data_IF_430481221761
#
_entry.id   IF_430481221761
#
_cell.length_a   1.000
_cell.length_b   1.000
_cell.length_c   1.000
_cell.angle_alpha   90.00
_cell.angle_beta   90.00
_cell.angle_gamma   90.00
#
_symmetry.space_group_name_H-M   'P 1'
#
loop_
_entity.id
_entity.type
_entity.pdbx_description
1 polymer ?
#
# COMPACT_ATOMS: atom_id res chain seq x y z
N UNK A 1 8.88 18.53 47.80
CA UNK A 1 8.62 17.17 46.81
C UNK A 1 7.18 16.99 46.52
N UNK A 2 6.85 17.09 47.58
CA UNK A 2 5.03 16.60 47.21
C UNK A 2 3.95 18.07 46.73
N UNK A 3 5.05 19.07 46.58
CA UNK A 3 4.17 20.05 46.20
C UNK A 3 4.81 20.45 44.69
N UNK A 4 5.73 20.13 44.36
CA UNK A 4 6.24 20.36 42.80
C UNK A 4 5.41 19.15 42.07
N UNK A 5 5.34 17.92 42.46
CA UNK A 5 4.18 16.75 41.95
C UNK A 5 2.95 17.58 42.05
N UNK A 6 2.39 18.05 42.77
CA UNK A 6 1.09 18.70 42.33
C UNK A 6 1.11 19.92 41.53
N UNK A 7 2.09 20.40 41.46
CA UNK A 7 1.99 21.60 40.25
C UNK A 7 2.56 20.95 39.04
N UNK A 8 2.92 20.09 38.79
CA UNK A 8 3.39 19.04 37.29
C UNK A 8 1.45 18.96 37.34
N UNK A 9 1.26 18.15 38.09
CA UNK A 9 -0.19 17.29 37.88
C UNK A 9 -1.16 18.46 37.54
N UNK A 10 -0.95 19.72 37.68
CA UNK A 10 -2.28 20.66 37.44
C UNK A 10 -1.97 21.45 35.83
N UNK A 11 -0.72 21.38 35.67
CA UNK A 11 -0.32 21.60 34.22
C UNK A 11 -0.90 20.46 33.04
N UNK A 12 -0.99 19.36 33.31
CA UNK A 12 -1.66 18.97 32.58
C UNK A 12 -2.95 19.24 31.86
N UNK A 13 -3.01 19.76 30.97
CA UNK A 13 -4.58 20.28 30.49
C UNK A 13 -4.78 19.45 29.68
N UNK A 14 -5.76 18.25 29.88
CA UNK A 14 -6.10 17.55 29.25
C UNK A 14 -7.11 17.72 27.80
N UNK A 15 -6.32 17.69 26.82
CA UNK A 15 -6.69 18.26 25.44
C UNK A 15 -7.84 17.42 25.04
N UNK A 16 -8.56 17.53 25.40
CA UNK A 16 -10.32 16.79 25.20
C UNK A 16 -10.17 16.88 23.88
N UNK A 17 -10.02 16.16 23.17
CA UNK A 17 -9.49 15.65 21.09
C UNK A 17 -10.77 15.19 20.86
N UNK A 18 -11.87 16.16 20.06
CA UNK A 18 -13.49 15.78 19.97
C UNK A 18 -13.47 14.45 19.24
N UNK A 19 -13.92 13.66 19.56
CA UNK A 19 -14.41 12.64 19.01
C UNK A 19 -14.86 12.43 17.40
N UNK A 20 -13.70 11.99 16.92
CA UNK A 20 -14.09 11.85 14.98
C UNK A 20 -15.85 11.43 14.79
N UNK A 21 -16.67 11.95 14.42
CA UNK A 21 -17.99 11.39 13.95
C UNK A 21 -17.23 10.54 12.62
N UNK A 22 -17.72 9.80 12.30
CA UNK A 22 -17.31 8.94 10.95
C UNK A 22 -18.44 9.46 9.81
N UNK A 23 -18.36 10.53 9.04
CA UNK A 23 -19.23 10.70 7.44
C UNK A 23 -19.64 9.17 6.93
N UNK A 24 -20.84 9.05 7.22
CA UNK A 24 -21.85 7.56 6.49
C UNK A 24 -20.68 7.89 5.13
N UNK A 25 -20.21 7.00 4.30
CA UNK A 25 -19.70 6.47 2.73
C UNK A 25 -21.55 6.89 2.00
N UNK A 26 -21.52 7.44 1.53
CA UNK A 26 -22.44 7.74 0.49
C UNK A 26 -21.86 6.64 -0.50
N UNK A 27 -23.10 5.82 -1.14
CA UNK A 27 -23.53 5.17 -2.11
C UNK A 27 -23.44 5.78 -3.54
N UNK A 28 -22.73 5.19 -4.21
CA UNK A 28 -22.96 5.48 -5.90
C UNK A 28 -21.37 6.31 -5.91
N UNK A 29 -20.68 6.42 -5.58
CA UNK A 29 -19.29 7.52 -5.61
C UNK A 29 -18.60 6.82 -6.73
N UNK A 30 -17.91 5.46 -6.16
CA UNK A 30 -17.28 4.06 -6.94
C UNK A 30 -17.80 4.60 -8.41
N UNK A 31 -19.13 4.53 -8.80
CA UNK A 31 -19.83 4.34 -9.78
C UNK A 31 -19.60 5.39 -10.77
N UNK A 32 -19.99 6.59 -10.17
CA UNK A 32 -19.69 7.40 -10.36
C UNK A 32 -17.87 8.07 -11.14
N UNK A 33 -17.32 7.63 -10.26
CA UNK A 33 -15.66 7.65 -10.32
C UNK A 33 -15.45 6.69 -11.60
N UNK A 34 -15.78 5.58 -11.89
CA UNK A 34 -15.33 4.54 -13.06
C UNK A 34 -16.51 4.61 -14.57
N UNK A 35 -17.70 6.10 -14.13
CA UNK A 35 -18.37 5.66 -15.19
C UNK A 35 -17.30 6.87 -17.05
N UNK A 36 -16.65 7.52 -16.68
CA UNK A 36 -15.81 7.78 -18.03
C UNK A 36 -14.52 6.93 -18.19
N UNK A 37 -14.73 5.81 -17.75
CA UNK A 37 -13.14 4.83 -18.15
C UNK A 37 -14.35 3.98 -18.92
N UNK A 38 -13.17 3.48 -20.55
CA UNK A 38 -13.97 1.85 -20.82
C UNK A 38 -14.09 1.07 -20.14
N UNK A 39 -15.33 0.50 -20.00
CA UNK A 39 -15.18 -1.19 -19.36
C UNK A 39 -15.69 -2.20 -20.44
N UNK A 40 -14.88 -3.03 -19.62
CA UNK A 40 -14.61 -4.27 -19.83
C UNK A 40 -15.06 -5.62 -19.24
N UNK A 41 -16.06 -6.34 -19.82
CA UNK A 41 -16.41 -7.36 -18.86
C UNK A 41 -16.05 -8.69 -19.13
N UNK A 42 -15.52 -8.85 -18.39
CA UNK A 42 -15.07 -10.91 -17.99
C UNK A 42 -15.39 -11.45 -17.49
N UNK A 43 -16.39 -12.42 -18.35
CA UNK A 43 -17.66 -13.29 -17.91
C UNK A 43 -16.37 -14.98 -17.57
N UNK A 44 -17.48 -15.51 -16.27
CA UNK A 44 -16.55 -16.47 -15.69
C UNK A 44 -17.56 -17.69 -15.61
N UNK A 45 -17.89 -18.52 -16.82
CA UNK A 45 -18.81 -19.49 -17.81
C UNK A 45 -18.36 -20.91 -16.37
N UNK A 46 -19.51 -21.76 -15.79
CA UNK A 46 -19.03 -23.11 -15.40
C UNK A 46 -19.38 -23.90 -16.43
N UNK A 47 -17.96 -24.93 -16.74
CA UNK A 47 -18.16 -25.85 -17.13
C UNK A 47 -19.50 -26.54 -17.83
N UNK A 48 -20.01 -26.85 -18.61
CA UNK A 48 -20.81 -27.66 -19.40
C UNK A 48 -20.67 -29.40 -18.55
N UNK A 49 -19.44 -29.43 -18.17
CA UNK A 49 -19.29 -30.99 -17.90
C UNK A 49 -18.88 -30.93 -16.01
N UNK A 50 -19.63 -29.46 -15.58
CA UNK A 50 -19.82 -30.03 -13.90
C UNK A 50 -21.28 -30.23 -13.81
N UNK A 51 -21.04 -31.34 -12.72
CA UNK A 51 -22.24 -31.43 -12.24
C UNK A 51 -22.78 -31.03 -10.70
N UNK A 52 -23.51 -31.29 -10.22
CA UNK A 52 -23.78 -30.69 -8.72
C UNK A 52 -22.72 -31.48 -7.69
N UNK A 53 -22.56 -30.89 -7.20
CA UNK A 53 -21.59 -31.53 -5.86
C UNK A 53 -22.40 -32.65 -4.54
N UNK A 54 -23.52 -32.38 -4.73
CA UNK A 54 -24.68 -33.24 -4.06
C UNK A 54 -25.36 -34.27 -4.46
N UNK A 55 -25.45 -33.88 -6.05
CA UNK A 55 -26.52 -35.50 -6.37
C UNK A 55 -25.95 -35.75 -7.44
N UNK A 56 -25.08 -34.88 -8.18
CA UNK A 56 -24.57 -35.66 -9.89
C UNK A 56 -25.42 -34.89 -11.17
N UNK A 57 -26.75 -34.55 -10.50
CA UNK A 57 -27.38 -33.70 -11.82
C UNK A 57 -26.99 -33.02 -12.38
N UNK A 58 -27.55 -32.20 -13.97
CA UNK A 58 -27.32 -31.19 -14.91
C UNK A 58 -27.43 -30.10 -13.96
N UNK A 59 -26.68 -29.20 -14.32
CA UNK A 59 -26.84 -27.56 -13.75
C UNK A 59 -27.59 -26.83 -15.09
N UNK A 60 -28.28 -25.74 -14.51
CA UNK A 60 -28.89 -24.60 -15.24
C UNK A 60 -28.33 -23.81 -14.82
N UNK A 61 -28.16 -22.85 -15.55
CA UNK A 61 -27.60 -21.21 -15.28
C UNK A 61 -28.75 -20.92 -15.09
N UNK A 62 -28.82 -19.70 -14.34
CA UNK A 62 -29.83 -19.26 -13.85
C UNK A 62 -29.86 -17.45 -14.15
N UNK A 63 -28.30 -17.44 -13.70
CA UNK A 63 -28.02 -15.78 -14.37
C UNK A 63 -26.67 -15.43 -14.37
N UNK A 64 -25.90 -14.17 -13.85
CA UNK A 64 -24.83 -13.20 -14.00
C UNK A 64 -24.61 -12.91 -12.58
N UNK A 65 -24.00 -12.92 -11.74
CA UNK A 65 -23.81 -12.41 -10.86
C UNK A 65 -22.37 -10.90 -11.30
N UNK A 66 -22.39 -9.75 -11.10
CA UNK A 66 -21.14 -8.86 -10.93
C UNK A 66 -20.97 -9.09 -9.67
N UNK A 67 -19.56 -9.32 -9.56
CA UNK A 67 -18.56 -9.84 -7.89
C UNK A 67 -17.77 -8.38 -7.92
N UNK A 68 -17.43 -7.87 -9.00
CA UNK A 68 -16.01 -6.59 -8.69
C UNK A 68 -15.80 -5.82 -9.41
N UNK A 69 -15.64 -4.51 -9.62
CA UNK A 69 -15.34 -3.59 -10.63
C UNK A 69 -13.70 -3.23 -10.02
N UNK A 70 -12.57 -3.37 -11.03
CA UNK A 70 -11.19 -2.82 -10.64
C UNK A 70 -11.09 -2.56 -11.58
N UNK A 71 -9.84 -1.91 -11.79
CA UNK A 71 -9.45 -0.71 -12.65
C UNK A 71 -7.87 -1.35 -13.23
N UNK A 72 -7.69 -1.73 -14.44
CA UNK A 72 -6.77 -1.87 -14.85
C UNK A 72 -5.78 -0.94 -15.72
N UNK A 73 -4.52 -1.09 -15.32
CA UNK A 73 -3.67 -0.11 -15.77
C UNK A 73 -3.08 -0.72 -17.25
N UNK A 74 -3.32 -0.31 -18.16
CA UNK A 74 -2.28 -0.44 -18.85
C UNK A 74 -1.56 0.81 -19.68
N UNK A 75 -0.29 0.92 -20.22
CA UNK A 75 0.37 1.83 -20.31
C UNK A 75 -0.04 3.21 -21.26
N UNK A 76 0.02 4.03 -20.34
CA UNK A 76 -0.97 5.34 -20.60
C UNK A 76 -2.55 4.76 -20.86
N UNK A 77 -3.19 4.02 -20.46
CA UNK A 77 -4.71 3.80 -20.95
C UNK A 77 -5.31 3.18 -19.42
N UNK A 78 -6.30 3.65 -18.87
CA UNK A 78 -7.48 2.77 -17.81
C UNK A 78 -8.38 2.01 -18.36
N UNK A 79 -8.77 0.80 -18.13
CA UNK A 79 -9.78 0.30 -18.29
C UNK A 79 -10.69 -0.27 -16.84
N UNK A 80 -11.59 -0.58 -17.31
CA UNK A 80 -12.63 -1.26 -16.09
C UNK A 80 -12.82 -2.20 -16.36
N UNK A 81 -12.26 -3.57 -15.66
CA UNK A 81 -12.38 -4.48 -15.50
C UNK A 81 -14.11 -5.24 -14.79
N UNK A 82 -15.17 -5.53 -14.96
CA UNK A 82 -16.17 -5.86 -14.79
C UNK A 82 -16.11 -7.14 -14.58
N UNK A 83 -15.66 -8.11 -13.26
CA UNK A 83 -15.48 -9.66 -13.20
C UNK A 83 -17.12 -9.95 -12.72
N UNK A 84 -17.71 -10.77 -13.81
CA UNK A 84 -19.20 -11.59 -13.87
C UNK A 84 -18.80 -13.01 -13.47
N UNK A 85 -19.91 -13.39 -12.81
CA UNK A 85 -19.63 -14.96 -12.97
C UNK A 85 -21.21 -15.45 -12.96
N UNK A 86 -21.31 -16.65 -13.96
CA UNK A 86 -22.46 -17.55 -14.02
C UNK A 86 -22.67 -18.01 -12.65
N UNK A 87 -24.17 -18.53 -12.39
CA UNK A 87 -24.88 -18.71 -11.17
C UNK A 87 -26.07 -19.95 -12.04
N UNK A 88 -25.31 -21.28 -11.78
CA UNK A 88 -26.24 -22.12 -12.09
C UNK A 88 -26.96 -22.85 -10.65
N UNK A 89 -28.02 -23.59 -10.49
CA UNK A 89 -28.93 -23.86 -9.68
C UNK A 89 -28.69 -25.58 -10.57
N UNK A 90 -29.03 -26.64 -9.66
CA UNK A 90 -29.11 -28.25 -9.61
C UNK A 90 -30.41 -28.07 -9.96
N UNK A 91 -30.98 -28.74 -11.30
CA UNK A 91 -32.08 -28.99 -11.71
C UNK A 91 -33.11 -30.06 -10.77
N UNK A 92 -33.06 -30.92 -9.87
CA UNK A 92 -32.67 -31.74 -8.82
C UNK A 92 -33.02 -31.40 -7.70
N UNK A 93 -31.92 -30.88 -7.23
CA UNK A 93 -32.38 -30.06 -5.80
C UNK A 93 -33.29 -29.10 -5.16
N UNK A 94 -33.76 -29.07 -4.12
CA UNK A 94 -35.27 -28.55 -4.25
C UNK A 94 -36.02 -28.30 -4.86
N UNK A 95 -36.84 -29.56 -5.51
CA UNK A 95 -37.91 -30.33 -6.23
C UNK A 95 -38.29 -31.33 -5.28
N UNK A 96 -39.58 -31.12 -5.33
CA UNK A 96 -40.29 -32.51 -4.00
C UNK A 96 -39.98 -33.83 -3.97
N UNK A 97 -39.33 -33.96 -5.01
CA UNK A 97 -38.96 -35.51 -5.64
C UNK A 97 -37.72 -35.79 -4.86
N UNK A 98 -36.54 -34.88 -5.03
CA UNK A 98 -36.06 -34.68 -4.06
C UNK A 98 -35.09 -35.33 -2.87
N UNK A 99 -33.85 -36.30 -2.70
CA UNK A 99 -33.83 -36.13 -1.29
C UNK A 99 -32.97 -34.81 -0.80
N UNK A 100 -32.56 -33.59 -1.71
CA UNK A 100 -31.80 -32.66 -1.06
C UNK A 100 -33.18 -31.61 -0.75
N UNK A 101 -33.88 -31.50 -0.19
CA UNK A 101 -34.80 -30.33 0.28
C UNK A 101 -34.40 -29.02 0.09
N UNK A 102 -33.03 -28.83 -0.01
CA UNK A 102 -32.20 -27.12 -0.18
C UNK A 102 -32.12 -27.10 -1.60
N UNK A 103 -32.21 -26.09 -2.55
CA UNK A 103 -31.64 -25.95 -3.85
C UNK A 103 -30.25 -25.70 -3.29
N UNK A 104 -29.85 -26.28 -4.17
CA UNK A 104 -27.99 -25.69 -4.59
C UNK A 104 -27.86 -25.13 -5.83
N UNK A 105 -26.99 -24.37 -5.37
CA UNK A 105 -26.53 -23.27 -6.49
C UNK A 105 -24.92 -23.50 -6.38
N UNK A 106 -24.48 -23.83 -7.73
CA UNK A 106 -23.53 -23.76 -7.75
C UNK A 106 -22.57 -22.40 -8.65
N UNK A 107 -21.57 -21.66 -8.13
CA UNK A 107 -20.95 -20.24 -9.19
C UNK A 107 -19.62 -20.65 -9.75
N UNK A 108 -19.54 -20.00 -10.96
CA UNK A 108 -18.36 -20.09 -11.92
C UNK A 108 -17.00 -19.51 -10.84
N UNK A 109 -15.76 -20.61 -10.73
CA UNK A 109 -14.83 -20.39 -10.28
C UNK A 109 -14.11 -18.63 -10.72
N UNK A 110 -13.53 -18.23 -9.56
CA UNK A 110 -12.89 -17.37 -10.41
C UNK A 110 -11.56 -16.78 -9.76
N UNK A 111 -10.54 -15.99 -10.23
CA UNK A 111 -9.27 -15.69 -9.50
C UNK A 111 -9.47 -15.10 -8.51
N UNK A 112 -8.65 -14.94 -7.65
CA UNK A 112 -7.96 -14.45 -6.26
C UNK A 112 -8.33 -12.87 -6.63
N UNK A 113 -9.17 -12.00 -6.18
CA UNK A 113 -7.87 -10.06 -5.68
C UNK A 113 -6.93 -10.21 -5.35
N UNK A 114 -5.85 -9.42 -5.69
CA UNK A 114 -4.67 -9.25 -5.25
C UNK A 114 -4.79 -8.27 -4.02
N UNK A 115 -6.30 -7.29 -4.00
CA UNK A 115 -6.47 -6.60 -2.62
C UNK A 115 -7.96 -7.09 -2.69
N UNK A 116 -8.10 -7.51 -1.47
CA UNK A 116 -9.96 -7.93 -1.24
C UNK A 116 -10.56 -6.15 -0.93
N UNK A 117 -11.69 -5.82 -1.75
CA UNK A 117 -12.80 -4.88 -1.59
C UNK A 117 -11.82 -3.56 -2.09
N UNK A 118 -10.67 -3.69 -3.00
CA UNK A 118 -10.33 -2.63 -3.35
C UNK A 118 -10.85 -2.68 -5.00
N UNK A 119 -10.55 -1.56 -5.57
CA UNK A 119 -10.24 -1.16 -6.82
C UNK A 119 -9.20 -1.83 -7.75
N UNK A 120 -7.89 -2.12 -6.74
CA UNK A 120 -6.85 -2.36 -7.82
C UNK A 120 -6.45 -3.79 -8.35
N UNK A 121 -6.66 -3.71 -9.60
CA UNK A 121 -5.71 -4.46 -10.13
C UNK A 121 -4.36 -4.82 -9.74
N UNK A 122 -3.70 -6.11 -10.09
CA UNK A 122 -2.19 -6.00 -10.24
C UNK A 122 -1.48 -5.24 -10.66
N UNK A 123 -1.94 -4.91 -12.15
CA UNK A 123 -1.34 -4.20 -12.65
C UNK A 123 -0.76 -2.31 -12.54
N UNK A 124 -2.02 -2.19 -12.02
CA UNK A 124 -2.60 -0.75 -10.67
C UNK A 124 -1.45 -0.39 -10.01
N UNK A 125 -1.54 -1.45 -9.24
CA UNK A 125 -1.16 -2.03 -7.92
C UNK A 125 0.68 -1.85 -8.63
N UNK A 126 0.89 -2.45 -9.15
CA UNK A 126 2.67 -2.84 -9.52
C UNK A 126 2.90 -1.53 -9.76
N UNK A 127 2.30 -0.62 -10.75
CA UNK A 127 2.39 0.69 -11.64
C UNK A 127 2.92 1.99 -10.89
N UNK A 128 1.80 2.15 -9.81
CA UNK A 128 1.41 2.90 -8.12
C UNK A 128 2.91 2.28 -7.51
N UNK A 129 3.95 0.82 -7.37
CA UNK A 129 5.01 0.58 -6.89
C UNK A 129 6.20 1.19 -7.57
N UNK A 130 6.15 0.84 -8.70
CA UNK A 130 7.18 1.25 -9.69
C UNK A 130 7.11 3.00 -9.82
N UNK A 131 6.55 3.55 -10.04
CA UNK A 131 6.24 4.80 -9.62
C UNK A 131 6.62 5.51 -8.13
N UNK A 132 6.43 4.95 -7.58
CA UNK A 132 7.13 5.47 -5.96
C UNK A 132 8.56 4.93 -5.99
N UNK A 133 8.86 3.36 -6.22
CA UNK A 133 10.03 3.08 -5.26
C UNK A 133 11.13 3.22 -6.83
N UNK A 134 10.66 3.07 -8.08
CA UNK A 134 11.87 3.29 -9.31
C UNK A 134 11.78 4.70 -9.51
N UNK A 135 10.78 5.55 -9.94
CA UNK A 135 10.60 6.56 -10.15
C UNK A 135 11.00 7.52 -9.29
N UNK A 136 11.06 7.52 -7.96
CA UNK A 136 11.18 8.42 -6.98
C UNK A 136 9.59 9.10 -6.77
N UNK A 137 8.57 8.99 -7.52
CA UNK A 137 7.50 9.72 -7.29
C UNK A 137 6.42 9.65 -6.20
N UNK A 138 6.18 10.81 -5.43
CA UNK A 138 5.48 10.63 -4.24
C UNK A 138 3.68 10.72 -4.57
N UNK A 139 3.06 9.90 -3.78
CA UNK A 139 1.92 9.40 -3.87
C UNK A 139 1.33 11.19 -4.38
N UNK A 140 1.29 12.16 -4.07
CA UNK A 140 0.82 13.32 -4.33
C UNK A 140 1.14 13.93 -5.58
N UNK A 141 2.06 13.21 -6.33
CA UNK A 141 2.18 13.53 -7.58
C UNK A 141 1.96 12.42 -8.36
N UNK A 142 1.71 11.62 -7.98
CA UNK A 142 0.77 10.20 -8.64
C UNK A 142 -0.50 10.95 -8.51
N UNK A 143 -1.13 11.27 -7.59
CA UNK A 143 -2.39 11.44 -7.30
C UNK A 143 -3.12 12.80 -8.59
N UNK A 144 -2.48 13.55 -9.04
CA UNK A 144 -2.36 13.87 -10.37
C UNK A 144 -2.35 13.82 -11.57
N UNK A 145 -1.44 12.67 -11.70
CA UNK A 145 -1.52 12.00 -12.96
C UNK A 145 -2.65 10.99 -13.05
N UNK A 146 -2.90 9.95 -12.09
CA UNK A 146 -3.87 9.15 -12.25
C UNK A 146 -5.51 10.13 -12.56
N UNK A 147 -5.38 11.62 -11.96
CA UNK A 147 -6.43 12.53 -12.10
C UNK A 147 -6.50 12.91 -13.44
N UNK A 148 -5.38 13.43 -14.35
CA UNK A 148 -5.14 13.52 -15.56
C UNK A 148 -5.90 12.41 -16.49
N UNK A 149 -5.59 10.94 -15.90
CA UNK A 149 -5.94 9.83 -16.68
C UNK A 149 -7.42 9.29 -16.33
N UNK A 150 -8.12 10.04 -15.54
CA UNK A 150 -9.53 10.27 -15.22
C UNK A 150 -9.83 9.38 -14.08
N UNK A 151 -8.81 8.59 -13.27
CA UNK A 151 -9.38 8.18 -12.09
C UNK A 151 -8.86 8.52 -10.89
N UNK A 152 -9.35 8.91 -10.11
CA UNK A 152 -9.79 9.99 -8.74
C UNK A 152 -8.96 9.25 -7.80
N UNK A 153 -7.74 8.68 -7.88
CA UNK A 153 -6.63 7.62 -6.88
C UNK A 153 -5.97 8.42 -5.87
N UNK A 154 -6.83 8.77 -4.85
CA UNK A 154 -6.12 9.62 -3.11
C UNK A 154 -4.94 8.69 -2.92
N UNK A 155 -4.48 9.41 -2.36
CA UNK A 155 -2.62 9.16 -1.62
C UNK A 155 -3.17 7.95 -0.46
N UNK A 156 -4.31 8.29 -0.11
CA UNK A 156 -4.11 7.04 1.29
C UNK A 156 -4.46 5.81 0.64
N UNK A 157 -5.36 5.60 -0.72
CA UNK A 157 -5.84 4.34 -1.15
C UNK A 157 -4.43 3.96 -1.61
N UNK A 158 -3.53 4.76 -2.87
CA UNK A 158 -2.36 4.25 -2.82
C UNK A 158 -1.46 3.95 -1.95
N UNK A 159 -1.68 4.71 -0.77
CA UNK A 159 -0.08 4.08 0.23
C UNK A 159 -1.28 2.83 0.98
N UNK A 160 -2.08 2.51 1.31
CA UNK A 160 -3.11 1.48 1.47
C UNK A 160 -3.04 0.35 0.57
N UNK A 161 -2.70 0.50 -0.50
CA UNK A 161 -2.74 -0.48 -1.44
C UNK A 161 -1.07 -1.20 -1.44
N UNK A 162 -0.07 -0.06 -1.31
CA UNK A 162 1.12 -0.27 -1.20
C UNK A 162 1.74 -1.06 0.08
N UNK A 163 1.05 -0.60 1.30
CA UNK A 163 1.43 -1.59 2.26
C UNK A 163 0.49 -2.44 2.39
N UNK A 164 -0.84 -2.81 1.82
CA UNK A 164 -1.29 -4.62 1.50
C UNK A 164 -0.55 -5.39 0.79
N UNK A 165 -0.02 -4.94 -0.38
CA UNK A 165 0.34 -5.80 -1.24
C UNK A 165 1.85 -6.28 -0.99
N UNK A 166 2.74 -5.02 0.10
CA UNK A 166 4.23 -5.18 0.92
C UNK A 166 3.27 -6.20 1.79
N UNK A 167 2.51 -6.29 2.44
CA UNK A 167 2.02 -7.69 3.71
C UNK A 167 1.54 -8.71 3.28
N UNK A 168 0.82 -8.63 2.52
CA UNK A 168 0.30 -9.79 1.58
C UNK A 168 1.09 -10.77 1.08
N UNK A 169 1.34 -10.04 0.09
CA UNK A 169 2.52 -10.96 -1.23
C UNK A 169 3.59 -10.74 -1.39
N UNK A 170 4.44 -9.66 -0.97
CA UNK A 170 6.27 -9.24 -0.94
C UNK A 170 6.34 -10.20 -0.06
N UNK A 171 5.71 -10.20 1.75
CA UNK A 171 6.31 -10.71 2.56
C UNK A 171 7.17 -11.93 2.49
N UNK A 172 6.33 -13.44 1.88
CA UNK A 172 7.21 -14.43 1.58
C UNK A 172 8.69 -13.92 0.99
N UNK A 173 8.78 -13.27 0.26
CA UNK A 173 9.92 -13.31 -0.83
C UNK A 173 10.94 -12.42 -0.11
N UNK A 174 10.72 -11.17 1.15
CA UNK A 174 11.35 -10.89 1.61
C UNK A 174 11.69 -11.89 2.65
N UNK A 175 11.28 -12.63 2.95
CA UNK A 175 11.43 -13.75 4.13
C UNK A 175 12.75 -14.57 3.53
N UNK A 176 12.45 -15.29 1.72
CA UNK A 176 13.34 -15.94 1.53
C UNK A 176 14.66 -15.10 1.11
N UNK A 177 14.92 -13.73 1.19
CA UNK A 177 15.83 -12.87 1.12
C UNK A 177 16.43 -13.01 2.18
N UNK A 178 15.63 -12.59 3.34
CA UNK A 178 16.35 -13.16 4.71
C UNK A 178 16.96 -14.18 5.34
N UNK A 179 16.53 -15.11 4.80
CA UNK A 179 17.03 -16.59 4.89
C UNK A 179 18.51 -16.70 3.86
N UNK A 180 18.49 -16.61 2.84
CA UNK A 180 19.45 -16.21 2.11
C UNK A 180 20.75 -15.48 2.65
N UNK A 181 20.27 -14.52 2.91
CA UNK A 181 21.25 -13.64 3.91
C UNK A 181 22.14 -14.20 5.26
N UNK A 182 20.87 -15.03 6.10
CA UNK A 182 21.32 -16.00 7.10
C UNK A 182 23.31 -16.64 6.57
N UNK A 183 22.99 -17.37 5.17
CA UNK A 183 23.78 -18.01 5.04
C UNK A 183 25.27 -17.80 4.92
N UNK A 184 24.97 -16.30 3.84
CA UNK A 184 26.04 -16.12 3.70
C UNK A 184 27.35 -15.84 4.83
N UNK A 185 28.66 -15.97 4.07
CA UNK A 185 29.73 -15.72 5.02
C UNK A 185 30.17 -14.67 5.38
N UNK A 186 29.54 -13.37 4.50
CA UNK A 186 30.06 -12.21 4.16
C UNK A 186 28.84 -11.36 3.86
N UNK A 187 28.92 -10.20 4.38
CA UNK A 187 27.81 -9.37 4.20
C UNK A 187 28.24 -7.86 4.18
N UNK A 188 28.04 -7.51 3.19
CA UNK A 188 28.55 -5.85 2.80
C UNK A 188 27.13 -4.78 3.13
N UNK A 189 27.06 -4.08 4.04
CA UNK A 189 26.24 -3.11 4.67
C UNK A 189 26.66 -1.65 4.22
N UNK A 190 25.79 -1.07 3.51
CA UNK A 190 25.59 0.47 3.45
C UNK A 190 24.53 1.15 3.85
N UNK A 191 24.93 1.91 5.17
CA UNK A 191 23.91 2.29 5.99
C UNK A 191 23.25 3.75 5.10
N UNK A 192 22.10 3.81 4.13
CA UNK A 192 21.49 5.02 3.68
C UNK A 192 20.71 5.76 5.04
N UNK A 193 21.22 6.60 5.67
CA UNK A 193 20.29 7.79 6.58
C UNK A 193 19.09 8.04 5.65
N UNK A 194 17.65 7.74 6.28
CA UNK A 194 16.58 8.45 5.55
C UNK A 194 16.23 9.06 7.27
N UNK A 195 15.23 9.97 7.07
CA UNK A 195 14.54 10.86 8.13
C UNK A 195 13.29 10.24 8.27
N UNK A 196 13.19 9.60 9.34
CA UNK A 196 11.30 9.07 9.42
C UNK A 196 10.05 10.01 10.50
N UNK A 197 9.26 10.03 10.25
CA UNK A 197 8.23 10.97 10.78
C UNK A 197 8.78 11.22 12.04
N UNK A 198 8.20 9.87 12.82
CA UNK A 198 8.30 9.62 14.41
C UNK A 198 9.57 9.20 15.05
N UNK A 199 10.63 10.02 15.00
CA UNK A 199 11.94 9.89 15.59
C UNK A 199 12.02 11.00 17.06
N UNK A 200 12.20 10.09 17.46
CA UNK A 200 12.52 10.96 18.92
C UNK A 200 13.65 11.54 18.99
N UNK A 201 13.04 12.98 19.84
CA UNK A 201 14.06 13.94 19.55
C UNK A 201 14.39 14.47 18.09
N UNK A 202 13.69 14.43 16.93
CA UNK A 202 13.79 14.98 15.66
C UNK A 202 12.68 15.19 15.27
N UNK A 203 12.66 16.77 15.01
CA UNK A 203 11.39 17.33 14.20
C UNK A 203 11.52 16.79 12.70
N UNK A 204 10.54 16.18 12.35
CA UNK A 204 10.17 16.02 10.64
C UNK A 204 10.66 17.10 10.18
N UNK A 205 11.60 16.56 8.80
CA UNK A 205 11.88 17.74 7.87
C UNK A 205 10.62 17.79 7.28
N UNK A 206 9.96 19.32 7.57
CA UNK A 206 9.22 19.39 6.38
C UNK A 206 10.27 20.15 5.55
N UNK A 207 10.40 19.89 4.38
CA UNK A 207 11.06 20.60 3.10
C UNK A 207 9.98 21.73 2.55
N UNK A 208 10.77 22.62 3.16
CA UNK A 208 9.34 24.24 3.00
C UNK A 208 10.01 24.26 1.28
N UNK A 209 8.96 24.34 0.98
CA UNK A 209 8.44 24.70 -0.73
C UNK A 209 8.96 25.62 -1.32
N UNK A 210 10.49 25.60 -2.52
CA UNK A 210 11.02 25.98 -2.93
C UNK A 210 12.43 26.75 -2.19
N UNK A 211 13.43 26.21 -2.24
CA UNK A 211 14.64 25.86 -1.90
C UNK A 211 15.66 24.79 -2.84
N UNK A 212 16.00 25.22 -3.70
CA UNK A 212 17.21 24.11 -4.24
C UNK A 212 18.32 24.35 -3.23
N UNK A 213 18.76 24.25 -2.10
CA UNK A 213 20.26 24.06 -1.85
C UNK A 213 20.41 22.61 -1.95
N UNK A 214 21.43 22.42 -2.74
CA UNK A 214 22.52 20.89 -2.51
C UNK A 214 22.86 21.07 -1.29
N UNK A 215 22.64 19.92 -0.40
CA UNK A 215 23.06 19.69 1.07
C UNK A 215 24.88 19.62 1.18
N UNK A 216 25.36 20.69 1.26
CA UNK A 216 27.09 20.64 1.52
C UNK A 216 26.37 20.58 3.00
N UNK A 217 26.09 19.92 3.61
CA UNK A 217 26.45 19.86 5.45
C UNK A 217 28.00 18.88 5.91
N UNK A 218 28.77 20.14 6.28
CA UNK A 218 29.97 19.20 6.76
C UNK A 218 29.44 18.24 8.02
N UNK A 219 30.17 17.32 8.20
CA UNK A 219 29.89 16.23 9.24
C UNK A 219 30.93 17.10 10.52
N UNK A 220 30.13 17.06 11.69
CA UNK A 220 30.48 16.94 13.16
C UNK A 220 30.81 15.35 13.72
N UNK A 221 31.91 15.34 13.51
CA UNK A 221 32.08 14.03 13.96
C UNK A 221 32.00 14.28 15.64
N UNK A 222 31.11 13.32 16.23
CA UNK A 222 31.05 13.11 17.76
C UNK A 222 31.57 11.80 18.01
N UNK A 223 32.84 11.73 18.42
CA UNK A 223 33.25 10.85 18.66
C UNK A 223 33.48 11.10 20.38
N UNK A 224 33.57 10.82 21.51
CA UNK A 224 34.20 10.45 22.58
C UNK A 224 34.40 9.49 23.26
N UNK A 225 35.29 8.24 22.92
CA UNK A 225 35.78 7.29 23.91
C UNK A 225 36.58 8.20 24.65
N UNK A 226 36.99 7.40 25.73
CA UNK A 226 37.49 7.80 27.12
C UNK A 226 38.62 7.11 26.97
N UNK A 227 40.25 7.71 27.17
CA UNK A 227 40.87 7.43 28.33
C UNK A 227 42.53 7.96 26.81
N UNK A 228 43.36 8.47 27.50
CA UNK A 228 44.60 8.63 26.88
C UNK A 228 45.58 9.86 26.83
N UNK A 229 45.97 9.62 27.96
CA UNK A 229 46.97 11.40 28.15
C UNK A 229 47.98 11.29 27.26
N UNK A 230 48.24 12.65 27.16
CA UNK A 230 49.75 13.13 27.28
C UNK A 230 50.13 13.98 26.33
N UNK A 231 50.43 15.39 26.64
CA UNK A 231 51.95 16.63 26.46
C UNK A 231 50.81 17.40 24.47
N UNK A 232 51.04 18.58 25.14
CA UNK A 232 51.07 19.36 24.10
C UNK A 232 52.48 20.27 23.48
N UNK A 233 52.79 20.15 22.53
CA UNK A 233 54.09 20.82 21.71
C UNK A 233 54.01 21.42 20.40
N UNK A 234 54.00 22.59 20.77
CA UNK A 234 54.65 23.76 19.25
C UNK A 234 54.14 24.15 18.40
N UNK A 235 53.42 25.16 18.13
CA UNK A 235 53.77 26.14 17.20
C UNK A 235 53.98 26.15 15.74
N UNK A 236 53.62 26.62 14.74
CA UNK A 236 53.90 27.15 13.37
C UNK A 236 52.40 27.99 12.43
N UNK A 237 52.84 29.25 12.84
CA UNK A 237 51.82 29.93 11.87
C UNK A 237 53.03 29.81 10.45
N UNK A 238 52.14 29.58 9.14
CA UNK A 238 52.55 29.85 7.98
C UNK A 238 51.50 30.71 7.26
N UNK A 239 52.05 32.22 6.93
CA UNK A 239 51.34 33.05 6.10
C UNK A 239 51.65 32.70 4.76
N UNK A 240 50.45 32.41 3.83
CA UNK A 240 50.65 32.23 2.60
C UNK A 240 50.42 33.57 1.74
N UNK A 241 51.64 34.44 1.02
CA UNK A 241 51.43 35.69 0.60
C UNK A 241 50.51 35.21 -1.08
N UNK A 242 49.94 36.12 -1.58
CA UNK A 242 49.47 36.12 -3.32
C UNK A 242 50.67 37.49 -3.88
N UNK A 243 51.51 37.71 -4.45
CA UNK A 243 52.08 37.92 -5.29
C UNK A 243 51.28 37.70 -7.01
N UNK A 244 51.02 38.80 -7.91
CA UNK A 244 51.08 38.40 -9.29
C UNK A 244 50.03 39.45 -9.45
#
# INVERSE_FOLDING_TARGET
MQELAQELLKEQKKITVKSHEKTPRKSGIREEMLSGLPKEMEEYIINPEDTCPKCGSQLKVIGKQLIRTEVEFIPAKLKVKQIVRQVAKCENCGTKDSANQTPVFVKAAIPVPVLSHSISTPSMAAQVMYQKFVMGLPCNRQEKDWFHMGLVLTRADMANSIIRCSEEWLSPIYHKIHEQLMFCKLLHMDETRIQCNKEENRKAYVRPKGTERFLKRKGRIGGRNKAGSLRPALTGRRKCGRGG
#
